data_IF_897071459887
#
_entry.id   IF_897071459887
#
_cell.length_a   1.000
_cell.length_b   1.000
_cell.length_c   1.000
_cell.angle_alpha   90.00
_cell.angle_beta   90.00
_cell.angle_gamma   90.00
#
_symmetry.space_group_name_H-M   'P 1'
#
loop_
_entity.id
_entity.type
_entity.pdbx_description
1 polymer ?
#
# COMPACT_ATOMS: atom_id res chain seq x y z
N UNK A 1 -37.33 5.19 -1.72
CA UNK A 1 -37.89 3.88 -2.45
C UNK A 1 -37.59 2.26 -1.94
N UNK A 2 -38.43 1.85 -2.42
CA UNK A 2 -38.50 0.08 -1.83
C UNK A 2 -37.46 -0.58 -2.23
N UNK A 3 -36.43 -0.22 -2.98
CA UNK A 3 -35.23 -0.89 -3.04
C UNK A 3 -34.25 -0.79 -2.18
N UNK A 4 -33.76 0.50 -1.84
CA UNK A 4 -33.26 1.29 -0.87
C UNK A 4 -33.01 0.53 0.32
N UNK A 5 -34.63 0.18 0.92
CA UNK A 5 -34.99 -0.78 2.08
C UNK A 5 -34.58 -1.94 2.43
N UNK A 6 -34.65 -2.07 0.63
CA UNK A 6 -34.46 -4.19 0.57
C UNK A 6 -32.56 -4.51 0.94
N UNK A 7 -31.64 -3.23 0.23
CA UNK A 7 -30.57 -3.21 0.21
C UNK A 7 -30.00 -3.10 1.94
N UNK A 8 -30.87 -2.20 1.93
CA UNK A 8 -30.65 -2.08 4.00
C UNK A 8 -30.81 -3.36 4.64
N UNK A 9 -31.99 -3.71 4.58
CA UNK A 9 -31.67 -5.19 4.72
C UNK A 9 -31.14 -6.06 4.70
N UNK A 10 -30.45 -6.49 3.51
CA UNK A 10 -29.66 -7.18 3.24
C UNK A 10 -27.97 -7.29 3.54
N UNK A 11 -28.13 -5.68 4.12
CA UNK A 11 -26.61 -5.55 4.46
C UNK A 11 -26.42 -5.68 6.09
N UNK A 12 -27.77 -5.44 6.73
CA UNK A 12 -27.79 -5.71 7.98
C UNK A 12 -28.09 -7.60 8.18
N UNK A 13 -28.83 -8.00 7.15
CA UNK A 13 -29.10 -9.62 7.52
C UNK A 13 -27.39 -9.98 7.24
N UNK A 14 -26.38 -9.62 6.92
CA UNK A 14 -25.50 -10.18 6.44
C UNK A 14 -24.17 -9.39 7.55
N UNK A 15 -24.83 -8.64 8.39
CA UNK A 15 -23.64 -8.35 9.49
C UNK A 15 -24.22 -8.76 10.62
N UNK A 16 -25.63 -9.78 10.89
CA UNK A 16 -25.92 -10.33 11.78
C UNK A 16 -25.23 -11.65 11.74
N UNK A 17 -24.81 -12.32 10.10
CA UNK A 17 -24.23 -13.28 10.20
C UNK A 17 -23.00 -13.34 10.60
N UNK A 18 -22.04 -12.21 10.82
CA UNK A 18 -20.66 -11.81 11.06
C UNK A 18 -20.01 -11.56 10.40
N UNK A 19 -20.48 -10.91 9.62
CA UNK A 19 -19.45 -10.03 8.33
C UNK A 19 -18.82 -8.85 9.16
N UNK A 20 -17.88 -8.08 9.12
CA UNK A 20 -17.24 -6.84 9.30
C UNK A 20 -17.58 -5.88 8.76
N UNK A 21 -18.04 -5.58 7.48
CA UNK A 21 -18.28 -5.35 6.83
C UNK A 21 -18.45 -4.89 5.28
N UNK A 22 -18.54 -4.37 4.15
CA UNK A 22 -19.01 -4.32 2.71
C UNK A 22 -17.48 -3.72 2.16
N UNK A 23 -17.67 -4.22 0.74
CA UNK A 23 -16.81 -3.41 -0.35
C UNK A 23 -17.81 -3.21 -1.67
N UNK A 24 -17.97 -2.36 -1.63
CA UNK A 24 -19.01 -1.56 -2.61
C UNK A 24 -18.61 -1.52 -4.17
N UNK A 25 -18.46 -2.64 -4.73
CA UNK A 25 -18.55 -2.59 -6.62
C UNK A 25 -19.24 -1.36 -7.09
N UNK A 26 -18.08 -0.45 -7.79
CA UNK A 26 -18.79 1.01 -8.66
C UNK A 26 -19.36 1.77 -8.38
N UNK A 27 -19.29 1.69 -6.83
CA UNK A 27 -20.03 2.55 -6.21
C UNK A 27 -20.55 4.02 -6.67
N UNK A 28 -19.48 4.54 -7.42
CA UNK A 28 -19.57 6.07 -8.18
C UNK A 28 -20.82 5.97 -9.29
N UNK A 29 -20.87 5.10 -9.89
CA UNK A 29 -22.31 4.81 -10.47
C UNK A 29 -23.85 4.68 -9.73
N UNK A 30 -23.49 4.65 -8.02
CA UNK A 30 -24.75 4.99 -7.61
C UNK A 30 -24.81 5.86 -6.87
N UNK A 31 -26.00 6.96 -6.89
CA UNK A 31 -26.17 8.27 -6.06
C UNK A 31 -25.76 8.47 -4.29
N UNK A 32 -24.96 9.19 -4.10
CA UNK A 32 -24.42 9.56 -3.07
C UNK A 32 -25.71 9.10 -1.84
N UNK A 33 -26.86 9.85 -2.14
CA UNK A 33 -27.66 9.68 -1.01
C UNK A 33 -28.32 8.78 -0.69
N UNK A 34 -28.21 7.40 -1.58
CA UNK A 34 -28.59 6.06 -1.36
C UNK A 34 -27.79 5.38 -0.25
N UNK A 35 -26.11 5.70 -0.42
CA UNK A 35 -24.83 5.32 0.54
C UNK A 35 -24.81 6.05 1.23
N UNK A 36 -25.53 7.23 1.56
CA UNK A 36 -25.60 8.35 2.92
C UNK A 36 -26.67 7.58 3.72
N UNK A 37 -27.70 7.19 2.90
CA UNK A 37 -28.77 6.12 3.80
C UNK A 37 -28.21 5.03 4.26
N UNK A 38 -27.99 4.34 3.11
CA UNK A 38 -27.37 2.54 3.23
C UNK A 38 -26.16 2.84 4.73
N UNK A 39 -25.04 3.53 4.52
CA UNK A 39 -24.09 3.48 5.10
C UNK A 39 -24.58 4.23 6.98
N UNK A 40 -25.27 4.99 6.89
CA UNK A 40 -25.79 5.49 8.28
C UNK A 40 -26.61 4.39 8.69
N UNK A 41 -27.84 3.34 8.21
CA UNK A 41 -28.33 2.38 8.89
C UNK A 41 -26.99 1.39 9.44
N UNK A 42 -26.20 1.21 8.45
CA UNK A 42 -24.75 -0.17 8.93
C UNK A 42 -24.63 0.59 10.50
N UNK A 43 -24.31 1.66 10.18
CA UNK A 43 -23.38 2.07 11.26
C UNK A 43 -24.44 2.54 12.45
N UNK A 44 -25.13 2.86 12.00
CA UNK A 44 -26.13 2.60 13.61
C UNK A 44 -26.32 1.44 13.86
N UNK A 45 -26.24 0.11 12.87
CA UNK A 45 -26.79 -1.06 13.76
C UNK A 45 -25.14 -1.85 14.27
N UNK A 46 -23.84 -2.15 13.37
CA UNK A 46 -22.70 -1.74 13.62
C UNK A 46 -21.61 -1.26 13.57
N UNK A 47 -21.27 0.10 14.84
CA UNK A 47 -20.34 1.38 14.59
C UNK A 47 -19.36 1.23 13.99
N UNK A 48 -18.95 -0.22 14.17
CA UNK A 48 -17.20 -0.50 13.38
C UNK A 48 -17.10 -0.86 12.32
N UNK A 49 -18.38 -1.44 11.54
CA UNK A 49 -18.59 -1.87 10.18
C UNK A 49 -17.53 -1.37 9.29
N UNK A 50 -16.95 -2.06 8.40
CA UNK A 50 -15.60 -1.20 7.89
C UNK A 50 -16.22 -1.47 6.17
N UNK A 51 -16.31 -0.22 5.64
CA UNK A 51 -17.07 0.09 4.72
C UNK A 51 -15.70 0.85 3.47
N UNK A 52 -16.07 0.10 2.61
CA UNK A 52 -14.52 0.25 1.31
C UNK A 52 -15.45 0.62 0.12
N UNK A 53 -14.85 1.41 -0.60
CA UNK A 53 -16.00 2.00 -2.07
C UNK A 53 -14.97 1.89 -3.05
N UNK A 54 -15.41 1.11 -4.43
CA UNK A 54 -14.94 1.58 -5.09
C UNK A 54 -15.27 2.96 -6.28
N UNK A 55 -14.55 3.98 -6.12
CA UNK A 55 -14.68 5.23 -6.63
C UNK A 55 -13.30 5.75 -7.02
N UNK A 56 -13.29 6.07 -8.62
CA UNK A 56 -11.97 6.30 -9.22
C UNK A 56 -12.26 7.81 -9.92
N UNK A 57 -13.04 8.35 -9.72
CA UNK A 57 -12.85 9.95 -10.26
C UNK A 57 -12.73 10.73 -8.97
N UNK A 58 -11.41 11.74 -9.11
CA UNK A 58 -10.71 11.84 -7.83
C UNK A 58 -11.67 13.14 -7.46
N UNK A 59 -12.47 13.93 -7.80
CA UNK A 59 -13.52 14.65 -8.10
C UNK A 59 -14.62 14.68 -7.10
N UNK A 60 -15.18 13.17 -6.93
CA UNK A 60 -16.00 12.63 -5.99
C UNK A 60 -15.56 12.37 -4.62
N UNK A 61 -14.41 11.80 -4.49
CA UNK A 61 -13.30 11.37 -3.19
C UNK A 61 -14.28 11.74 -1.72
N UNK A 62 -14.50 13.33 -1.78
CA UNK A 62 -14.55 13.70 -0.67
C UNK A 62 -15.99 13.56 -0.72
N UNK A 63 -16.91 13.89 -1.59
CA UNK A 63 -18.52 13.38 -1.60
C UNK A 63 -19.07 11.76 -1.29
N UNK A 64 -18.10 11.05 -1.35
CA UNK A 64 -18.43 9.61 -0.82
C UNK A 64 -17.70 9.55 0.19
N UNK A 65 -16.70 9.95 0.49
CA UNK A 65 -16.19 10.15 2.08
C UNK A 65 -16.90 10.64 3.08
N UNK A 66 -17.63 12.11 3.07
CA UNK A 66 -18.27 12.80 4.01
C UNK A 66 -20.17 12.50 3.64
N UNK A 67 -20.19 12.78 2.55
CA UNK A 67 -21.73 12.00 2.32
C UNK A 67 -21.89 11.30 2.05
N UNK A 68 -21.62 10.21 1.13
CA UNK A 68 -21.31 8.73 0.73
C UNK A 68 -21.09 8.13 2.67
N UNK A 69 -20.54 8.51 3.46
CA UNK A 69 -19.96 7.83 4.61
C UNK A 69 -19.21 6.61 4.44
N UNK A 70 -18.15 6.40 3.50
CA UNK A 70 -17.41 4.96 3.03
C UNK A 70 -15.79 5.54 4.38
N UNK A 71 -16.04 4.96 4.89
CA UNK A 71 -14.36 4.69 5.91
C UNK A 71 -13.65 4.95 4.95
N UNK A 72 -13.10 4.16 3.62
CA UNK A 72 -11.89 4.24 2.66
C UNK A 72 -12.20 4.04 0.99
N UNK A 73 -12.12 4.36 0.35
CA UNK A 73 -11.82 4.24 -0.83
C UNK A 73 -10.52 4.06 -1.46
N UNK A 74 -10.80 3.30 -2.65
CA UNK A 74 -9.29 2.51 -3.29
C UNK A 74 -8.68 3.88 -3.89
N UNK A 75 -7.13 4.25 -3.80
CA UNK A 75 -6.29 5.34 -4.37
C UNK A 75 -5.80 4.62 -5.55
N UNK A 76 -6.72 4.20 -6.67
CA UNK A 76 -6.16 4.04 -7.68
C UNK A 76 -5.68 4.75 -8.67
N UNK A 77 -6.66 6.23 -9.05
CA UNK A 77 -6.12 6.90 -10.34
C UNK A 77 -5.42 8.01 -10.09
N UNK A 78 -4.76 8.60 -8.61
CA UNK A 78 -3.74 9.16 -7.60
C UNK A 78 -2.59 8.57 -7.48
N UNK A 79 -2.35 7.26 -6.59
CA UNK A 79 -1.44 6.72 -5.84
C UNK A 79 -1.23 5.45 -6.91
N UNK A 80 -2.03 4.74 -7.20
CA UNK A 80 -1.60 3.47 -8.14
C UNK A 80 -0.96 3.72 -9.33
N UNK A 81 -1.79 4.36 -9.80
CA UNK A 81 -1.54 4.95 -11.37
C UNK A 81 -0.16 5.32 -11.32
N UNK A 82 0.37 6.13 -10.18
CA UNK A 82 1.45 7.05 -10.48
C UNK A 82 2.75 5.99 -9.82
N UNK A 83 2.59 5.28 -8.78
CA UNK A 83 3.34 4.34 -8.46
C UNK A 83 3.68 3.33 -9.50
N UNK A 84 2.79 2.69 -10.55
CA UNK A 84 2.56 1.78 -11.48
C UNK A 84 3.66 2.90 -12.42
N UNK A 85 3.35 3.79 -12.43
CA UNK A 85 4.33 4.73 -13.95
C UNK A 85 5.61 4.91 -13.22
N UNK A 86 5.71 4.55 -12.08
CA UNK A 86 7.24 4.72 -11.41
C UNK A 86 7.96 3.48 -11.64
N UNK A 87 6.96 2.67 -11.24
CA UNK A 87 8.00 0.96 -11.50
C UNK A 87 8.08 0.83 -13.11
N UNK A 88 7.66 1.01 -13.62
CA UNK A 88 8.02 1.34 -15.44
C UNK A 88 8.86 2.57 -15.60
N UNK A 89 9.34 3.03 -15.12
CA UNK A 89 10.12 4.23 -15.42
C UNK A 89 10.14 5.40 -15.98
N UNK A 90 8.63 5.39 -16.34
CA UNK A 90 7.99 6.51 -17.03
C UNK A 90 7.62 8.16 -16.27
N UNK A 91 7.95 7.85 -14.60
CA UNK A 91 7.76 9.07 -13.71
C UNK A 91 9.17 9.08 -12.86
N UNK A 92 9.93 9.91 -12.28
CA UNK A 92 10.59 10.14 -11.09
C UNK A 92 9.86 9.38 -9.83
N UNK A 93 10.85 8.71 -9.05
CA UNK A 93 10.24 8.05 -7.92
C UNK A 93 9.35 9.13 -7.02
N UNK A 94 10.11 10.57 -6.99
CA UNK A 94 9.62 11.56 -6.22
C UNK A 94 8.06 11.97 -6.71
N UNK A 95 7.71 11.62 -7.88
CA UNK A 95 6.14 12.13 -8.30
C UNK A 95 4.81 11.63 -7.70
N UNK A 96 5.61 10.41 -6.53
CA UNK A 96 4.33 10.07 -5.61
C UNK A 96 3.99 10.84 -4.43
N UNK A 97 4.99 12.01 -4.19
CA UNK A 97 4.86 12.91 -3.19
C UNK A 97 3.34 14.45 -4.05
N UNK A 98 3.53 14.23 -5.19
CA UNK A 98 2.10 15.18 -5.72
C UNK A 98 0.80 14.18 -5.64
N UNK A 99 0.97 12.74 -5.84
CA UNK A 99 -0.09 12.29 -5.64
C UNK A 99 -0.80 11.72 -3.94
N UNK A 100 0.41 12.14 -3.20
CA UNK A 100 -0.18 12.28 -2.00
C UNK A 100 -0.79 13.36 -1.56
N UNK A 101 -0.25 14.62 -1.75
CA UNK A 101 -0.24 15.77 -2.18
C UNK A 101 -2.31 16.17 -2.10
N UNK A 102 -2.63 15.68 -3.25
CA UNK A 102 -4.06 15.88 -3.69
C UNK A 102 -5.17 15.78 -3.37
N UNK A 103 -5.13 14.11 -2.08
CA UNK A 103 -5.81 13.57 -1.12
C UNK A 103 -5.31 14.07 0.57
N UNK A 104 -4.31 15.07 0.46
CA UNK A 104 -3.40 15.43 1.90
C UNK A 104 -5.00 15.41 3.00
N UNK A 105 -5.43 15.98 2.82
CA UNK A 105 -6.84 16.12 4.02
C UNK A 105 -7.70 14.89 3.89
N UNK A 106 -7.74 13.82 2.85
CA UNK A 106 -8.38 13.01 3.29
C UNK A 106 -7.46 11.59 3.26
N UNK A 107 -6.46 11.96 3.10
CA UNK A 107 -4.98 10.20 3.09
C UNK A 107 -5.82 9.22 3.55
N UNK A 108 -5.93 9.12 5.25
CA UNK A 108 -6.33 8.49 5.98
C UNK A 108 -7.48 7.35 5.56
N UNK A 109 -8.35 7.79 4.58
CA UNK A 109 -9.09 7.17 3.50
C UNK A 109 -8.83 6.76 2.22
N UNK A 110 -7.70 6.63 2.07
CA UNK A 110 -7.53 6.34 0.41
C UNK A 110 -6.55 5.11 1.04
N UNK A 111 -7.45 4.23 0.21
CA UNK A 111 -6.73 2.93 0.91
C UNK A 111 -5.90 2.28 -0.45
N UNK A 112 -4.87 2.37 0.09
CA UNK A 112 -3.50 1.63 -0.87
C UNK A 112 -3.56 0.43 -1.19
N UNK A 113 -3.20 -0.35 -2.58
CA UNK A 113 -3.37 -1.73 -2.75
C UNK A 113 -2.23 -1.23 -4.40
N UNK A 114 -1.74 -2.41 -4.54
CA UNK A 114 -0.70 -2.82 -5.51
C UNK A 114 -1.39 -4.11 -6.66
N UNK A 115 -2.12 -4.73 -6.00
CA UNK A 115 -2.66 -6.00 -6.65
C UNK A 115 -4.40 -6.10 -6.67
N UNK A 116 -5.19 -6.00 -7.33
CA UNK A 116 -6.53 -7.07 -7.21
C UNK A 116 -7.47 -7.76 -8.12
N UNK A 117 -8.55 -7.85 -8.41
CA UNK A 117 -9.23 -8.89 -9.22
C UNK A 117 -9.22 -8.01 -10.79
N UNK A 118 -8.98 -6.95 -10.69
CA UNK A 118 -9.07 -6.29 -12.11
C UNK A 118 -7.95 -4.92 -12.36
N UNK A 119 -6.72 -5.44 -11.86
CA UNK A 119 -5.89 -4.71 -11.99
C UNK A 119 -4.53 -5.69 -11.85
N UNK A 120 -3.69 -5.70 -12.90
CA UNK A 120 -2.53 -6.78 -13.19
C UNK A 120 -1.72 -7.00 -11.80
N UNK A 121 -1.11 -8.57 -11.71
CA UNK A 121 -0.24 -8.91 -11.08
C UNK A 121 1.43 -8.01 -10.76
N UNK A 122 1.65 -7.83 -10.01
CA UNK A 122 3.05 -7.25 -9.99
C UNK A 122 4.11 -7.90 -10.57
N UNK A 123 4.09 -9.16 -11.29
CA UNK A 123 4.85 -9.57 -11.95
C UNK A 123 4.51 -9.71 -12.97
N UNK A 124 3.46 -9.62 -13.61
CA UNK A 124 3.10 -8.92 -14.84
C UNK A 124 4.07 -7.57 -15.43
N UNK A 125 4.23 -8.33 -16.85
CA UNK A 125 5.16 -7.13 -17.71
C UNK A 125 4.42 -5.47 -17.43
N UNK A 126 3.44 -5.72 -17.33
CA UNK A 126 2.49 -4.12 -17.23
C UNK A 126 3.17 -3.32 -16.02
N UNK A 127 3.32 -4.04 -14.82
CA UNK A 127 3.87 -3.65 -13.53
C UNK A 127 5.11 -3.46 -13.56
N UNK A 128 5.90 -5.02 -12.67
CA UNK A 128 7.17 -4.64 -12.46
C UNK A 128 8.38 -5.41 -12.99
N UNK A 129 7.26 -6.94 -13.43
CA UNK A 129 8.48 -7.63 -14.74
C UNK A 129 8.43 -9.08 -14.02
N UNK A 130 8.56 -8.85 -12.78
CA UNK A 130 9.22 -9.77 -11.70
C UNK A 130 8.21 -9.51 -10.29
N UNK A 131 8.01 -10.36 -9.41
CA UNK A 131 7.48 -10.13 -7.85
C UNK A 131 8.26 -9.38 -6.91
N UNK A 132 9.33 -9.86 -6.93
CA UNK A 132 10.56 -9.25 -6.60
C UNK A 132 10.84 -8.00 -6.46
N UNK A 133 10.91 -7.51 -7.85
CA UNK A 133 11.15 -5.97 -8.49
C UNK A 133 10.12 -5.29 -7.79
N UNK A 134 8.73 -5.87 -6.94
CA UNK A 134 7.80 -4.90 -6.66
C UNK A 134 7.97 -4.77 -5.21
N UNK A 135 9.17 -4.82 -4.25
CA UNK A 135 9.62 -4.65 -2.87
C UNK A 135 9.59 -3.06 -2.73
N UNK A 136 10.52 -2.34 -3.78
CA UNK A 136 9.88 -1.06 -3.32
C UNK A 136 8.86 -0.37 -3.40
N UNK A 137 7.56 -0.60 -4.51
CA UNK A 137 6.67 -0.20 -4.70
C UNK A 137 5.46 -0.36 -2.84
N UNK A 138 5.67 -1.55 -2.75
CA UNK A 138 5.47 -2.36 -1.50
C UNK A 138 5.75 -1.25 -0.52
N UNK A 139 7.07 -0.94 -0.12
CA UNK A 139 7.33 -0.56 0.98
C UNK A 139 6.99 0.83 0.88
N UNK A 140 6.58 1.58 -0.14
CA UNK A 140 6.34 2.79 -0.62
C UNK A 140 4.84 2.84 -0.30
N UNK A 141 3.87 1.69 -0.66
CA UNK A 141 2.42 2.19 -0.96
C UNK A 141 2.39 1.84 1.18
N UNK A 142 2.67 0.77 1.65
CA UNK A 142 2.27 0.41 2.67
C UNK A 142 2.76 1.47 3.87
N UNK A 143 4.22 2.70 3.85
CA UNK A 143 4.79 3.33 4.71
C UNK A 143 4.61 4.56 4.90
N UNK A 144 4.22 5.09 3.47
CA UNK A 144 3.83 6.61 3.32
C UNK A 144 2.46 7.12 3.65
N UNK A 145 1.37 6.40 4.02
CA UNK A 145 0.15 7.27 4.33
C UNK A 145 -0.04 6.48 5.80
N UNK A 146 -0.97 7.00 6.60
CA UNK A 146 -2.06 6.12 7.36
C UNK A 146 -2.82 5.46 7.29
N UNK A 147 -3.05 5.34 5.60
CA UNK A 147 -4.27 4.64 5.30
C UNK A 147 -3.99 3.06 5.60
N UNK A 148 -4.94 1.98 5.39
CA UNK A 148 -4.85 0.98 5.65
C UNK A 148 -4.44 0.55 4.06
N UNK A 149 -3.54 -0.80 4.14
CA UNK A 149 -3.09 -1.35 2.58
C UNK A 149 -3.73 -2.47 2.40
N UNK A 150 -4.31 -2.82 1.03
CA UNK A 150 -4.78 -4.10 1.02
C UNK A 150 -3.51 -5.19 0.23
N UNK A 151 -4.02 -6.09 0.75
CA UNK A 151 -2.64 -7.06 0.17
C UNK A 151 -3.79 -8.30 -0.42
N UNK A 152 -3.63 -8.31 -1.86
CA UNK A 152 -4.24 -9.41 -2.43
C UNK A 152 -3.28 -10.75 -2.87
N UNK A 153 -4.57 -11.87 -2.18
CA UNK A 153 -4.14 -13.05 -2.05
C UNK A 153 -3.37 -13.84 -3.18
N UNK A 154 -2.20 -14.49 -2.23
CA UNK A 154 -0.82 -14.60 -3.36
C UNK A 154 0.20 -13.71 -3.65
N UNK A 155 0.28 -11.98 -3.78
CA UNK A 155 0.49 -11.05 -3.63
C UNK A 155 1.77 -11.64 -2.86
N UNK A 156 2.09 -12.00 -1.76
CA UNK A 156 3.33 -12.02 -0.52
C UNK A 156 4.04 -12.99 -0.96
N UNK A 157 3.62 -13.98 -1.76
CA UNK A 157 4.21 -15.14 -2.11
C UNK A 157 4.72 -15.25 -4.02
N UNK A 158 4.58 -14.38 -4.69
CA UNK A 158 5.12 -13.75 -5.83
C UNK A 158 4.18 -14.53 -7.15
N UNK A 159 2.66 -14.79 -6.49
CA UNK A 159 1.31 -15.09 -7.60
C UNK A 159 1.37 -14.02 -9.16
N UNK A 160 1.77 -14.37 -10.36
CA UNK A 160 1.90 -14.10 -11.08
C UNK A 160 0.60 -14.05 -12.08
N UNK A 161 -0.24 -15.07 -12.17
CA UNK A 161 -1.29 -14.78 -13.31
C UNK A 161 -1.11 -15.68 -14.16
N UNK A 162 -0.03 -16.68 -14.64
CA UNK A 162 0.32 -17.20 -15.43
C UNK A 162 -0.29 -18.02 -15.79
N UNK A 163 -1.22 -18.73 -15.27
CA UNK A 163 -2.43 -19.47 -16.12
C UNK A 163 -3.41 -19.09 -16.60
N UNK A 164 -3.83 -19.34 -17.63
CA UNK A 164 -4.77 -18.92 -18.33
C UNK A 164 -6.21 -19.41 -18.01
N UNK A 165 -6.48 -17.83 -17.54
CA UNK A 165 -7.82 -18.13 -16.96
C UNK A 165 -9.17 -17.22 -17.67
N UNK A 166 -9.06 -17.23 -18.45
CA UNK A 166 -10.05 -16.84 -19.10
C UNK A 166 -9.96 -15.13 -19.34
N UNK A 167 -9.23 -14.61 -18.94
CA UNK A 167 -8.74 -13.21 -19.16
C UNK A 167 -8.07 -12.82 -20.42
N UNK A 168 -7.39 -13.77 -20.88
CA UNK A 168 -6.57 -13.41 -21.90
C UNK A 168 -5.13 -14.28 -21.71
N UNK A 169 -3.90 -12.90 -21.78
CA UNK A 169 -2.48 -12.85 -21.02
C UNK A 169 -2.37 -13.12 -19.64
N UNK A 170 -1.27 -13.81 -18.68
CA UNK A 170 -1.20 -14.31 -17.67
C UNK A 170 -0.57 -12.90 -16.67
N UNK A 171 -1.95 -12.22 -16.78
CA UNK A 171 -1.22 -10.83 -15.97
C UNK A 171 -2.20 -10.24 -14.84
N UNK A 172 -3.45 -11.08 -14.91
CA UNK A 172 -4.12 -10.37 -13.82
C UNK A 172 -4.88 -11.97 -13.32
N UNK A 173 -5.12 -11.93 -12.32
CA UNK A 173 -6.05 -13.10 -11.38
C UNK A 173 -7.48 -12.78 -11.04
N UNK A 174 -8.57 -13.73 -11.61
CA UNK A 174 -9.92 -13.10 -10.79
C UNK A 174 -10.04 -13.83 -9.29
N UNK A 175 -10.77 -13.44 -8.87
CA UNK A 175 -11.79 -13.81 -7.54
C UNK A 175 -12.40 -14.95 -7.55
N UNK A 176 -12.46 -15.59 -8.89
CA UNK A 176 -13.62 -16.80 -9.07
C UNK A 176 -12.82 -18.60 -9.56
N UNK A 177 -13.33 -18.86 -8.30
CA UNK A 177 -12.27 -20.35 -8.05
C UNK A 177 -12.00 -21.22 -9.75
N UNK A 178 -12.32 -20.76 -10.60
CA UNK A 178 -11.60 -21.50 -12.43
C UNK A 178 -10.60 -21.27 -12.43
N UNK A 179 -9.66 -20.22 -11.80
CA UNK A 179 -8.71 -20.21 -12.05
C UNK A 179 -7.27 -21.11 -11.04
N UNK A 180 -6.22 -20.94 -11.71
CA UNK A 180 -5.13 -21.64 -10.87
C UNK A 180 -4.64 -20.53 -10.47
N UNK A 181 -4.26 -20.77 -9.13
CA UNK A 181 -3.17 -19.53 -8.31
C UNK A 181 -1.85 -20.30 -7.81
N UNK A 182 -0.91 -20.90 -8.82
CA UNK A 182 0.17 -22.13 -8.30
C UNK A 182 0.97 -21.96 -6.77
N UNK A 183 1.39 -20.01 -7.36
CA UNK A 183 2.00 -19.58 -6.02
C UNK A 183 1.41 -19.85 -4.96
N UNK A 184 0.03 -19.39 -4.56
CA UNK A 184 -0.61 -19.12 -3.65
C UNK A 184 -1.06 -20.68 -3.05
N UNK A 185 -1.39 -21.60 -4.12
CA UNK A 185 -1.79 -23.13 -3.86
C UNK A 185 -0.03 -23.98 -2.81
N UNK A 186 1.12 -23.60 -3.56
CA UNK A 186 2.18 -23.57 -2.82
C UNK A 186 2.17 -23.24 -1.52
N UNK A 187 2.20 -22.11 -1.22
CA UNK A 187 2.18 -21.83 0.45
C UNK A 187 0.46 -22.19 1.05
N UNK A 188 -0.71 -22.55 0.71
CA UNK A 188 -1.30 -23.26 1.24
C UNK A 188 -1.19 -24.45 1.66
N UNK A 189 -0.40 -25.27 0.53
CA UNK A 189 0.22 -26.72 1.32
C UNK A 189 -0.74 -28.08 1.31
N UNK A 190 -1.68 -28.11 0.25
CA UNK A 190 -2.64 -29.13 1.09
C UNK A 190 -3.69 -28.17 2.36
N UNK A 191 -3.49 -27.53 2.44
CA UNK A 191 -4.70 -26.91 3.61
C UNK A 191 -3.74 -27.38 5.21
N UNK A 192 -2.40 -26.90 4.99
CA UNK A 192 -1.60 -26.75 6.21
C UNK A 192 -1.43 -25.67 6.19
N UNK A 193 -1.00 -24.61 5.16
CA UNK A 193 -0.82 -23.16 5.18
C UNK A 193 -0.11 -22.83 6.02
N UNK A 194 1.34 -23.70 5.78
CA UNK A 194 2.43 -23.58 6.27
C UNK A 194 3.78 -23.30 5.12
N UNK A 195 3.09 -22.67 4.47
CA UNK A 195 3.92 -22.72 2.95
C UNK A 195 5.39 -23.61 2.44
N UNK A 196 5.08 -25.14 2.65
CA UNK A 196 5.76 -26.04 2.73
C UNK A 196 5.98 -26.17 1.88
N UNK A 197 5.48 -25.86 0.11
CA UNK A 197 5.26 -26.09 -1.45
C UNK A 197 6.28 -24.78 -1.99
N UNK A 198 6.35 -23.40 -1.19
CA UNK A 198 7.15 -22.44 -1.61
C UNK A 198 8.38 -22.97 -2.31
N UNK A 199 8.85 -22.02 -3.40
CA UNK A 199 10.50 -22.05 -3.43
C UNK A 199 11.10 -21.30 -2.48
N UNK A 200 12.31 -21.29 -2.32
CA UNK A 200 13.46 -20.29 -1.87
C UNK A 200 12.49 -18.82 -1.91
N UNK A 201 12.45 -18.32 -3.23
CA UNK A 201 12.52 -17.08 -3.64
C UNK A 201 11.08 -16.58 -3.19
N UNK A 202 10.19 -17.53 -3.66
CA UNK A 202 8.60 -17.17 -2.73
C UNK A 202 8.82 -17.02 -1.26
N UNK A 203 9.25 -18.06 -0.79
CA UNK A 203 9.45 -17.62 0.88
C UNK A 203 9.78 -16.47 1.43
N UNK A 204 11.40 -16.04 0.39
CA UNK A 204 12.39 -14.93 0.75
C UNK A 204 11.01 -13.38 0.46
N UNK A 205 10.16 -13.78 -0.44
CA UNK A 205 9.04 -12.28 -0.81
C UNK A 205 8.22 -12.54 0.72
N UNK A 206 7.55 -14.00 0.53
CA UNK A 206 7.09 -13.77 1.83
C UNK A 206 7.33 -13.12 3.22
N UNK A 207 8.26 -13.59 3.22
CA UNK A 207 9.16 -13.22 4.47
C UNK A 207 9.27 -11.65 4.41
N UNK A 208 9.86 -10.99 3.66
CA UNK A 208 9.84 -9.50 3.03
C UNK A 208 8.48 -8.79 3.47
N UNK A 209 7.72 -9.43 2.96
CA UNK A 209 5.64 -9.19 3.17
C UNK A 209 5.92 -8.78 4.71
N UNK A 210 5.79 -9.95 5.76
CA UNK A 210 5.77 -10.30 7.06
C UNK A 210 6.59 -9.01 7.60
N UNK A 211 7.96 -8.98 7.56
CA UNK A 211 9.10 -7.69 7.95
C UNK A 211 8.18 -6.41 7.91
N UNK A 212 7.64 -6.24 6.55
CA UNK A 212 6.81 -4.77 6.45
C UNK A 212 5.72 -4.63 7.91
N UNK A 213 4.99 -5.85 7.15
CA UNK A 213 3.75 -5.91 7.80
C UNK A 213 4.00 -5.59 9.63
N UNK A 214 5.07 -5.93 9.87
CA UNK A 214 5.58 -5.84 11.30
C UNK A 214 5.62 -4.47 11.76
N UNK A 215 6.06 -3.66 10.68
CA UNK A 215 6.32 -2.14 11.31
C UNK A 215 4.94 -1.62 11.73
N UNK A 216 3.62 -2.31 11.66
CA UNK A 216 2.44 -1.77 11.52
C UNK A 216 2.42 -1.71 13.54
N UNK A 217 3.19 -2.06 14.53
CA UNK A 217 3.46 -1.71 15.72
C UNK A 217 3.87 -0.76 15.89
N UNK A 218 5.11 -0.10 14.81
CA UNK A 218 5.67 1.24 15.26
C UNK A 218 4.23 2.36 15.56
N UNK A 219 4.20 3.43 16.20
CA UNK A 219 3.39 4.19 16.55
C UNK A 219 3.56 5.71 15.46
N UNK A 220 4.56 5.63 14.89
CA UNK A 220 5.16 6.61 14.00
C UNK A 220 4.20 6.24 12.70
N UNK A 221 4.05 5.02 12.27
CA UNK A 221 3.66 4.10 11.01
C UNK A 221 1.96 4.12 11.14
N UNK A 222 1.20 4.32 12.21
CA UNK A 222 -0.17 4.19 12.68
C UNK A 222 -0.55 5.72 12.86
N UNK A 223 0.55 6.46 13.43
CA UNK A 223 -0.27 7.49 13.93
C UNK A 223 0.52 8.88 13.25
N UNK A 224 1.85 8.75 12.59
CA UNK A 224 3.07 9.31 12.67
C UNK A 224 2.25 10.44 11.13
N UNK A 225 3.07 11.65 11.18
CA UNK A 225 2.95 12.19 10.15
C UNK A 225 4.06 12.00 9.22
N UNK A 226 3.97 12.43 8.00
CA UNK A 226 4.68 12.03 6.52
C UNK A 226 5.55 13.83 5.94
N UNK A 227 7.07 13.45 6.16
CA UNK A 227 7.68 14.26 5.26
C UNK A 227 8.77 14.01 4.34
N UNK A 228 8.47 14.33 3.32
CA UNK A 228 10.01 13.55 2.31
C UNK A 228 10.90 14.62 2.46
N UNK A 229 12.22 13.21 1.77
CA UNK A 229 13.47 13.90 1.97
C UNK A 229 13.80 14.26 0.84
N UNK A 230 14.97 15.45 0.81
CA UNK A 230 15.46 16.05 -0.36
C UNK A 230 16.84 14.86 -0.55
N UNK A 231 16.13 14.15 -1.63
CA UNK A 231 17.37 12.43 -2.09
C UNK A 231 17.80 13.26 -3.58
N UNK A 232 18.81 13.63 -3.89
CA UNK A 232 19.63 13.64 -5.05
C UNK A 232 20.53 12.85 -5.60
N UNK A 233 21.31 12.84 -6.36
CA UNK A 233 22.11 11.46 -7.65
C UNK A 233 21.31 10.67 -8.17
N UNK A 234 20.06 10.40 -7.89
CA UNK A 234 19.18 9.40 -8.81
C UNK A 234 17.39 9.91 -8.64
N UNK A 235 16.96 9.87 -9.87
CA UNK A 235 15.22 10.08 -9.74
C UNK A 235 14.43 8.68 -9.97
N UNK A 236 15.14 7.60 -9.69
CA UNK A 236 15.20 6.32 -9.07
C UNK A 236 14.87 6.10 -7.94
N UNK A 237 15.50 6.83 -6.86
CA UNK A 237 15.46 6.97 -5.36
C UNK A 237 14.62 8.00 -5.00
N UNK A 238 13.64 7.45 -3.78
CA UNK A 238 12.75 8.44 -2.88
C UNK A 238 12.71 7.78 -1.29
N UNK A 239 12.68 9.38 -0.88
CA UNK A 239 13.04 9.04 0.65
C UNK A 239 12.10 9.38 1.21
N UNK A 240 11.67 9.18 2.65
CA UNK A 240 10.59 10.39 3.12
C UNK A 240 11.04 9.64 5.28
N UNK A 241 10.34 10.15 5.95
CA UNK A 241 10.40 9.99 7.31
C UNK A 241 8.88 10.17 7.90
N UNK A 242 8.84 9.02 8.46
CA UNK A 242 7.44 9.03 9.62
C UNK A 242 7.74 9.36 10.61
N UNK A 243 7.12 10.65 11.28
CA UNK A 243 7.24 10.94 13.09
C UNK A 243 6.06 11.03 13.80
N UNK A 244 6.42 10.23 15.43
CA UNK A 244 5.70 10.75 16.14
C UNK A 244 6.05 10.88 17.42
N UNK A 245 5.99 12.07 18.15
CA UNK A 245 6.98 12.21 18.98
C UNK A 245 8.70 12.49 18.79
N UNK A 246 9.12 11.36 19.62
CA UNK A 246 10.41 11.11 19.55
C UNK A 246 10.95 10.01 18.64
N UNK A 247 9.94 8.99 18.09
CA UNK A 247 9.97 8.12 17.06
C UNK A 247 10.01 8.64 15.98
N UNK A 248 11.03 8.49 15.14
CA UNK A 248 10.88 8.06 13.74
C UNK A 248 11.76 6.83 12.93
N UNK A 249 10.82 7.13 11.91
CA UNK A 249 11.28 6.19 10.68
C UNK A 249 11.65 6.78 9.76
N UNK A 250 12.55 6.27 9.13
CA UNK A 250 13.57 6.64 7.77
C UNK A 250 12.93 5.59 6.91
N UNK A 251 12.26 5.56 5.68
CA UNK A 251 12.25 5.03 4.43
C UNK A 251 12.77 5.65 3.15
N UNK A 252 13.55 4.50 2.40
CA UNK A 252 13.99 5.03 1.55
C UNK A 252 13.99 3.57 0.40
N UNK A 253 13.50 3.94 -0.46
CA UNK A 253 13.44 3.02 -1.72
C UNK A 253 13.96 3.58 -3.17
N UNK A 254 14.47 2.31 -3.72
CA UNK A 254 15.24 2.20 -5.15
C UNK A 254 14.23 1.38 -5.96
N UNK A 255 13.87 2.33 -6.70
CA UNK A 255 13.38 1.58 -8.08
C UNK A 255 13.89 1.56 -9.15
N UNK A 256 14.55 1.45 -8.89
CA UNK A 256 15.98 1.25 -9.71
C UNK A 256 16.32 -0.83 -10.02
N UNK A 257 17.04 -1.59 -10.95
CA UNK A 257 17.09 -2.66 -10.85
C UNK A 257 18.97 -2.71 -10.78
N UNK A 258 19.25 -1.31 -10.14
CA UNK A 258 20.63 -1.22 -9.83
C UNK A 258 20.76 -0.50 -8.60
N UNK A 259 22.31 -0.52 -7.99
CA UNK A 259 22.44 -0.03 -6.64
C UNK A 259 23.03 1.58 -7.34
N UNK A 260 22.19 2.88 -6.23
CA UNK A 260 22.28 3.99 -6.35
C UNK A 260 22.50 4.54 -5.00
N UNK A 261 23.99 5.36 -5.68
CA UNK A 261 24.36 6.16 -4.96
C UNK A 261 23.57 7.57 -4.58
N UNK A 262 22.87 8.13 -3.60
CA UNK A 262 22.14 9.32 -3.62
C UNK A 262 22.88 9.81 -2.41
N UNK A 263 22.02 11.01 -2.43
CA UNK A 263 22.60 12.27 -1.21
C UNK A 263 21.45 12.85 -0.83
N UNK A 264 21.64 12.57 0.68
CA UNK A 264 20.30 13.14 1.36
C UNK A 264 20.26 14.44 1.92
N UNK A 265 19.62 14.87 2.16
CA UNK A 265 19.30 16.77 2.36
C UNK A 265 19.03 16.51 3.39
N UNK A 266 18.94 16.74 4.55
CA UNK A 266 17.97 17.08 5.81
C UNK A 266 17.59 19.01 5.97
N UNK A 267 16.26 18.80 6.28
CA UNK A 267 15.85 20.32 7.14
C UNK A 267 16.18 20.44 8.13
N UNK A 268 16.04 21.52 8.81
CA UNK A 268 16.68 21.68 10.14
C UNK A 268 15.72 20.95 10.84
N UNK A 269 14.62 20.73 10.70
CA UNK A 269 13.34 19.99 11.57
C UNK A 269 13.91 18.49 11.42
N UNK A 270 14.49 17.86 10.38
CA UNK A 270 14.87 16.72 10.22
C UNK A 270 16.28 16.41 10.69
N UNK A 271 16.84 17.15 10.80
CA UNK A 271 18.35 16.98 11.44
C UNK A 271 18.32 17.37 13.23
N UNK A 272 17.45 17.90 13.34
CA UNK A 272 17.06 17.40 15.38
C UNK A 272 16.21 16.10 15.41
N UNK A 273 16.37 14.93 14.80
CA UNK A 273 15.55 13.86 14.69
C UNK A 273 16.75 13.00 15.18
N UNK A 274 17.73 13.26 14.29
CA UNK A 274 19.01 12.53 13.94
C UNK A 274 20.16 13.47 15.34
N UNK A 275 20.43 12.43 16.61
CA UNK A 275 21.30 12.36 16.99
C UNK A 275 22.57 11.98 17.02
N UNK A 276 23.28 13.08 16.82
CA UNK A 276 24.80 13.03 17.21
C UNK A 276 25.14 11.34 17.47
N UNK A 277 26.18 11.11 16.43
CA UNK A 277 26.42 9.42 16.90
C UNK A 277 25.71 8.41 17.04
N UNK A 278 24.40 8.84 16.85
CA UNK A 278 23.09 7.70 16.85
C UNK A 278 23.32 6.68 15.23
N UNK A 279 23.23 5.14 15.51
CA UNK A 279 23.23 4.31 14.44
C UNK A 279 21.48 4.11 13.70
N UNK A 280 21.78 4.52 12.70
CA UNK A 280 20.38 3.96 11.75
C UNK A 280 20.20 2.56 11.45
N UNK A 281 19.18 1.48 11.71
CA UNK A 281 19.69 0.41 11.50
C UNK A 281 18.36 0.05 10.20
N UNK A 282 18.78 -0.81 9.38
CA UNK A 282 18.46 -1.27 8.71
C UNK A 282 17.01 -2.73 8.95
N UNK A 283 16.11 -2.00 8.98
CA UNK A 283 15.27 -3.04 9.58
C UNK A 283 14.62 -4.33 8.46
N UNK A 284 14.17 -4.10 7.63
CA UNK A 284 13.94 -4.86 6.92
C UNK A 284 15.23 -6.22 6.07
N UNK A 285 16.27 -6.04 5.66
CA UNK A 285 17.51 -6.62 4.70
C UNK A 285 18.42 -7.08 5.58
N UNK A 286 19.25 -5.59 6.14
CA UNK A 286 20.66 -6.42 5.92
C UNK A 286 20.95 -6.46 8.18
N UNK A 287 19.61 -5.28 8.68
CA UNK A 287 20.09 -4.75 9.85
C UNK A 287 21.83 -4.31 10.14
N UNK A 288 22.41 -3.91 9.05
CA UNK A 288 23.68 -3.27 9.22
C UNK A 288 23.18 -1.80 10.14
N UNK A 289 24.15 -1.61 10.40
CA UNK A 289 24.11 0.13 10.94
C UNK A 289 24.57 1.12 10.53
N UNK A 290 23.79 2.41 9.83
CA UNK A 290 24.76 3.26 9.34
C UNK A 290 25.19 3.74 10.27
N UNK A 291 26.45 4.36 10.45
CA UNK A 291 26.24 5.54 11.54
C UNK A 291 26.47 7.09 11.30
N UNK A 292 25.68 7.69 11.89
CA UNK A 292 25.54 9.03 11.35
C UNK A 292 26.66 9.73 12.45
N UNK A 293 27.76 9.75 11.88
CA UNK A 293 28.74 10.50 12.51
C UNK A 293 28.10 12.43 12.48
N UNK A 294 28.69 12.86 13.46
CA UNK A 294 28.52 14.25 13.22
C UNK A 294 29.44 14.84 14.94
N UNK A 295 30.26 15.69 14.14
CA UNK A 295 31.05 16.49 15.41
C UNK A 295 30.29 18.07 14.69
N UNK A 296 29.57 18.37 14.00
CA UNK A 296 29.13 19.62 13.48
C UNK A 296 27.50 19.11 12.34
N UNK A 297 26.68 19.54 12.62
CA UNK A 297 25.12 19.87 12.40
C UNK A 297 25.53 19.25 10.80
N UNK A 298 25.56 18.03 10.39
CA UNK A 298 25.74 17.19 8.57
C UNK A 298 24.49 17.37 8.77
N UNK A 299 23.44 18.22 8.07
CA UNK A 299 22.52 18.11 7.21
C UNK A 299 22.59 17.16 5.57
N UNK A 300 23.61 16.88 5.65
CA UNK A 300 23.99 15.94 4.35
C UNK A 300 24.41 14.69 4.74
N UNK A 301 24.19 13.57 3.94
CA UNK A 301 24.92 12.34 4.48
C UNK A 301 24.52 11.57 2.40
N UNK A 302 25.52 10.23 2.43
CA UNK A 302 25.56 9.95 0.91
C UNK A 302 25.00 8.61 1.80
N UNK A 303 24.35 7.67 0.86
CA UNK A 303 24.03 6.81 0.99
C UNK A 303 23.95 5.72 -0.64
N UNK A 304 24.47 4.09 -0.67
CA UNK A 304 23.98 3.21 -1.69
C UNK A 304 23.08 2.83 -1.23
N UNK A 305 21.81 2.36 -2.23
CA UNK A 305 20.79 1.56 -1.95
C UNK A 305 20.77 0.65 -3.32
N UNK A 306 20.94 -0.83 -2.94
CA UNK A 306 20.76 -1.64 -3.43
C UNK A 306 19.65 -1.78 -3.85
#
# INVERSE_FOLDING_TARGET
PNSWYKFRNIALYWLDKGVDGFRYDMAEMVPVEFWSFLNSSIKMHKPDAFLLAEVYNPLMYRTYIHQGKMDYLYDKVGFYDTLKAIMQGKQAASSIFNAQQKVADIEQHMLHFLENHDEQRIASPDFAGDAALGKPAMLVSHLISRSPSLLYFGQDVGEDGSENAGFGSPTRTSIFDYIGVPAHQAWMNNGKFDGGQLTTEQAQLRQYYISIMALNDLPAIVAGDMAPLLVTGSNRVVGFVRTLGQQSLWVLSNFSQQAQTVTITLTPNQATMLKPNSTLYDLLESHNGILVSDEKQNTTFTLTLD
#
